data_IF_643126455021
#
_entry.id   IF_643126455021
#
_cell.length_a   1.000
_cell.length_b   1.000
_cell.length_c   1.000
_cell.angle_alpha   90.00
_cell.angle_beta   90.00
_cell.angle_gamma   90.00
#
_symmetry.space_group_name_H-M   'P 1'
#
loop_
_entity.id
_entity.type
_entity.pdbx_description
1 polymer ?
#
# COMPACT_ATOMS: atom_id res chain seq x y z
N UNK A 1 -18.18 -0.66 4.28
CA UNK A 1 -18.33 -1.34 3.24
C UNK A 1 -17.03 -1.31 2.30
N UNK A 2 -16.56 -2.00 1.17
CA UNK A 2 -15.20 -2.29 0.28
C UNK A 2 -15.83 -2.13 -0.91
N UNK A 3 -15.16 -1.19 -1.67
CA UNK A 3 -15.67 -0.35 -3.27
C UNK A 3 -14.34 -1.13 -4.12
N UNK A 4 -14.66 -2.16 -4.42
CA UNK A 4 -16.39 -2.81 -5.16
C UNK A 4 -16.37 -4.18 -4.93
N UNK A 5 -15.49 -5.11 -3.99
CA UNK A 5 -15.16 -6.51 -3.13
C UNK A 5 -16.75 -6.83 -2.32
N UNK A 6 -17.27 -7.43 -3.02
CA UNK A 6 -18.46 -7.97 -2.00
C UNK A 6 -19.35 -6.66 -1.60
N UNK A 7 -20.03 -5.42 -2.25
CA UNK A 7 -20.36 -4.56 -1.57
C UNK A 7 -21.85 -4.63 -2.42
N UNK A 8 -22.51 -4.25 -1.40
CA UNK A 8 -24.20 -4.04 -2.25
C UNK A 8 -24.26 -2.34 -2.59
N UNK A 9 -25.19 -2.23 -3.69
CA UNK A 9 -25.74 -1.15 -4.21
C UNK A 9 -26.01 0.43 -2.64
N UNK A 10 -26.73 -0.24 -1.52
CA UNK A 10 -26.86 0.64 -0.63
C UNK A 10 -25.51 0.72 -0.18
N UNK A 11 -24.62 0.17 -0.19
CA UNK A 11 -23.58 0.69 0.65
C UNK A 11 -22.96 0.74 -0.31
N UNK A 12 -22.67 0.96 -1.37
CA UNK A 12 -22.03 1.76 -2.42
C UNK A 12 -22.88 3.92 -2.32
N UNK A 13 -23.57 3.70 -2.15
CA UNK A 13 -23.97 5.04 -1.72
C UNK A 13 -24.47 5.65 -0.86
N UNK A 14 -23.93 4.94 0.83
CA UNK A 14 -23.47 5.49 1.86
C UNK A 14 -22.20 5.57 1.95
N UNK A 15 -21.21 4.79 1.02
CA UNK A 15 -19.90 5.13 1.31
C UNK A 15 -19.31 6.86 1.67
N UNK A 16 -19.52 7.72 1.00
CA UNK A 16 -19.58 8.96 1.66
C UNK A 16 -19.63 9.60 3.32
N UNK A 17 -20.81 8.49 3.76
CA UNK A 17 -20.81 8.93 5.22
C UNK A 17 -19.23 8.22 6.03
N UNK A 18 -18.22 7.70 4.99
CA UNK A 18 -17.26 6.90 6.19
C UNK A 18 -17.09 8.03 7.12
N UNK A 19 -16.09 7.64 7.63
CA UNK A 19 -15.17 8.45 9.03
C UNK A 19 -13.76 8.71 7.70
N UNK A 20 -13.29 8.00 7.52
CA UNK A 20 -11.79 7.71 6.59
C UNK A 20 -12.50 6.57 5.77
N UNK A 21 -11.83 7.15 4.14
CA UNK A 21 -11.63 6.07 2.89
C UNK A 21 -10.04 5.58 3.42
N UNK A 22 -10.08 4.53 3.35
CA UNK A 22 -9.05 3.86 3.36
C UNK A 22 -8.15 2.66 2.18
N UNK A 23 -7.96 3.71 1.15
CA UNK A 23 -7.38 3.20 -0.41
C UNK A 23 -6.49 1.73 -0.61
N UNK A 24 -6.74 0.82 -1.13
CA UNK A 24 -6.10 -0.18 -1.29
C UNK A 24 -4.88 0.38 -2.71
N UNK A 25 -5.68 -0.10 -3.61
CA UNK A 25 -5.13 0.65 -5.49
C UNK A 25 -5.21 2.17 -5.37
N UNK A 26 -3.87 2.53 -5.88
CA UNK A 26 -4.10 3.67 -6.19
C UNK A 26 -4.08 3.97 -7.32
N UNK A 27 -4.34 3.19 -8.56
CA UNK A 27 -4.90 3.42 -10.10
C UNK A 27 -6.52 3.39 -9.26
N UNK A 28 -7.37 3.05 -9.03
CA UNK A 28 -8.81 2.74 -9.20
C UNK A 28 -9.54 3.09 -7.61
N UNK A 29 -8.89 3.09 -6.91
CA UNK A 29 -9.59 3.32 -5.67
C UNK A 29 -9.09 4.38 -4.88
N UNK A 30 -7.77 5.14 -5.21
CA UNK A 30 -7.73 6.30 -5.06
C UNK A 30 -8.53 7.59 -5.95
N UNK A 31 -9.19 7.01 -7.10
CA UNK A 31 -9.39 7.79 -8.06
C UNK A 31 -11.02 8.02 -7.31
N UNK A 32 -11.71 6.90 -6.61
CA UNK A 32 -12.88 7.29 -6.16
C UNK A 32 -12.63 7.83 -4.42
N UNK A 33 -11.44 7.46 -3.60
CA UNK A 33 -11.16 8.09 -2.67
C UNK A 33 -11.50 9.65 -2.77
N UNK A 34 -10.47 10.24 -3.94
CA UNK A 34 -9.96 11.68 -4.07
C UNK A 34 -11.35 12.32 -4.55
N UNK A 35 -12.05 11.70 -5.33
CA UNK A 35 -13.49 12.00 -5.88
C UNK A 35 -14.59 12.27 -4.64
N UNK A 36 -14.66 11.24 -3.60
CA UNK A 36 -15.33 11.51 -2.80
C UNK A 36 -14.61 12.87 -1.34
N UNK A 37 -13.52 12.53 -1.67
CA UNK A 37 -12.95 13.93 -0.76
C UNK A 37 -13.06 15.02 -1.09
N UNK A 38 -13.57 15.59 -2.71
CA UNK A 38 -13.69 16.58 -3.54
C UNK A 38 -15.08 16.77 -3.06
N UNK A 39 -16.03 15.78 -3.21
CA UNK A 39 -17.29 15.94 -3.21
C UNK A 39 -18.26 16.06 -2.35
N UNK A 40 -17.10 15.65 -0.83
CA UNK A 40 -18.27 15.68 0.42
C UNK A 40 -17.16 15.75 1.18
N UNK A 41 -16.27 15.97 1.40
CA UNK A 41 -15.38 16.02 1.91
C UNK A 41 -14.47 14.74 3.21
N UNK A 42 -15.20 13.55 2.43
CA UNK A 42 -14.55 12.81 3.56
C UNK A 42 -13.36 12.41 3.51
N UNK A 43 -12.60 11.96 4.53
CA UNK A 43 -10.83 12.40 4.50
C UNK A 43 -10.53 10.61 3.72
N UNK A 44 -9.49 10.54 3.15
CA UNK A 44 -8.46 9.81 2.58
C UNK A 44 -7.31 9.48 2.83
N UNK A 45 -7.21 8.39 3.21
CA UNK A 45 -5.41 7.75 4.00
C UNK A 45 -4.94 7.32 2.53
N UNK A 46 -3.84 7.94 2.47
CA UNK A 46 -3.10 7.07 0.94
C UNK A 46 -1.93 6.86 1.45
N UNK A 47 -1.88 5.53 0.65
CA UNK A 47 -0.12 4.77 0.94
C UNK A 47 -0.66 3.84 -0.48
N UNK A 48 0.72 3.70 -0.64
CA UNK A 48 0.93 2.09 -1.47
C UNK A 48 0.26 1.05 -0.94
N UNK A 49 -0.20 -0.24 -1.36
CA UNK A 49 -0.59 -1.76 -1.41
C UNK A 49 -0.18 -1.82 0.42
N UNK A 50 -1.24 -2.47 1.11
CA UNK A 50 0.15 -2.62 2.35
C UNK A 50 0.43 -4.00 2.43
N UNK A 51 1.49 -3.79 1.65
CA UNK A 51 2.00 -5.52 1.43
C UNK A 51 3.46 -5.37 2.34
N UNK A 52 3.25 -6.50 2.90
CA UNK A 52 4.72 -5.98 4.09
C UNK A 52 4.23 -5.48 5.47
N UNK A 53 5.14 -5.20 6.04
CA UNK A 53 4.82 -4.71 7.69
C UNK A 53 4.70 -3.23 7.50
N UNK A 54 5.93 -2.50 6.85
CA UNK A 54 6.18 -1.45 6.81
C UNK A 54 5.04 -0.53 6.21
N UNK A 55 4.28 -0.78 5.44
CA UNK A 55 3.49 -0.73 4.48
C UNK A 55 1.99 -0.46 5.32
N UNK A 56 1.86 -1.65 5.64
CA UNK A 56 0.95 -1.98 6.45
C UNK A 56 0.42 -1.22 7.73
N UNK A 57 1.38 -1.27 8.32
CA UNK A 57 2.11 0.09 9.82
C UNK A 57 1.53 1.25 9.08
N UNK A 58 2.08 1.90 7.76
CA UNK A 58 1.72 3.17 7.78
C UNK A 58 0.15 3.31 7.01
N UNK A 59 -0.17 2.30 6.46
CA UNK A 59 -1.95 2.41 6.13
C UNK A 59 -3.16 2.41 7.13
N UNK A 60 -2.33 1.29 8.30
CA UNK A 60 -3.08 1.46 9.58
C UNK A 60 -3.09 2.99 10.31
N UNK A 61 -2.05 3.26 10.42
CA UNK A 61 -1.57 4.85 11.55
C UNK A 61 -2.47 5.88 10.35
N UNK A 62 -2.12 6.04 8.80
CA UNK A 62 -2.70 6.73 8.19
C UNK A 62 -4.27 6.82 8.44
N UNK A 63 -5.30 5.64 8.64
CA UNK A 63 -6.85 5.87 9.36
C UNK A 63 -7.12 6.33 10.71
N UNK A 64 -5.45 5.76 11.81
CA UNK A 64 -6.06 5.94 13.01
C UNK A 64 -6.07 7.63 13.50
N UNK A 65 -5.41 8.11 12.82
CA UNK A 65 -5.05 9.54 12.91
C UNK A 65 -6.70 10.07 12.89
N UNK A 66 -7.57 9.48 11.83
CA UNK A 66 -8.87 10.41 11.46
C UNK A 66 -9.84 9.82 12.27
N UNK A 67 -9.33 8.60 12.57
CA UNK A 67 -10.39 8.12 13.66
C UNK A 67 -9.74 8.53 15.19
N UNK A 68 -8.43 9.02 15.98
CA UNK A 68 -8.57 9.26 17.12
C UNK A 68 -8.27 7.89 17.91
N UNK A 69 -7.48 7.09 16.63
CA UNK A 69 -7.34 5.84 17.54
C UNK A 69 -6.22 4.92 17.52
N UNK A 70 -5.09 6.05 17.54
CA UNK A 70 -3.57 5.69 17.49
C UNK A 70 -3.25 4.96 18.29
N UNK A 71 -3.13 5.25 19.77
CA UNK A 71 -2.98 3.41 20.57
C UNK A 71 -3.52 2.65 20.51
N UNK A 72 -4.82 2.72 19.85
CA UNK A 72 -5.17 0.91 19.62
C UNK A 72 -4.65 0.56 18.14
N UNK A 73 -4.26 1.38 17.20
CA UNK A 73 -3.08 0.91 16.10
C UNK A 73 -2.01 0.65 16.49
N UNK A 74 -1.07 1.18 17.34
CA UNK A 74 -0.17 0.71 17.65
C UNK A 74 0.10 -0.45 18.34
N UNK A 75 -0.89 -0.83 19.71
CA UNK A 75 -1.28 -2.21 20.07
C UNK A 75 -1.42 -3.22 19.25
N UNK A 76 -2.25 -3.02 17.96
CA UNK A 76 -2.88 -4.29 17.04
C UNK A 76 -1.09 -4.49 16.36
N UNK A 77 -0.15 -3.36 15.66
CA UNK A 77 0.85 -3.61 14.86
C UNK A 77 1.89 -4.44 16.01
N UNK A 78 1.76 -3.81 16.80
CA UNK A 78 2.82 -4.71 18.25
C UNK A 78 2.38 -6.35 18.75
N UNK A 79 1.00 -6.10 18.79
CA UNK A 79 0.39 -7.73 18.51
C UNK A 79 0.39 -8.47 17.53
N UNK A 80 0.22 -7.79 16.61
CA UNK A 80 0.38 -9.00 14.75
C UNK A 80 1.88 -9.06 14.55
N UNK A 81 2.74 -8.15 15.10
CA UNK A 81 3.98 -8.41 14.87
C UNK A 81 4.46 -9.68 15.51
N UNK A 82 4.79 -9.34 16.75
CA UNK A 82 4.62 -10.70 17.94
C UNK A 82 4.31 -11.72 17.43
N UNK A 83 3.51 -11.81 16.93
CA UNK A 83 2.90 -13.21 16.23
C UNK A 83 3.33 -13.98 15.29
N UNK A 84 4.06 -13.37 13.63
CA UNK A 84 4.71 -13.40 12.90
C UNK A 84 6.29 -13.52 13.02
N UNK A 85 6.92 -12.55 14.42
CA UNK A 85 8.03 -12.63 14.41
C UNK A 85 9.24 -13.31 14.67
N UNK A 86 9.04 -14.67 14.86
CA UNK A 86 9.79 -15.52 14.51
C UNK A 86 9.99 -16.17 13.36
N UNK A 87 9.13 -16.31 12.76
CA UNK A 87 8.49 -16.69 11.44
C UNK A 87 9.39 -15.98 9.82
N UNK A 88 8.89 -14.43 10.48
CA UNK A 88 9.35 -13.67 9.36
C UNK A 88 10.85 -13.33 9.88
N UNK A 89 11.58 -13.38 11.14
CA UNK A 89 13.29 -12.81 10.99
C UNK A 89 13.88 -14.32 10.67
N UNK A 90 13.86 -15.36 10.86
CA UNK A 90 13.71 -16.87 9.95
C UNK A 90 13.73 -16.52 8.57
N UNK A 91 12.83 -16.33 7.96
CA UNK A 91 12.57 -16.15 6.23
C UNK A 91 13.28 -14.59 5.66
N UNK A 92 13.55 -13.48 6.39
CA UNK A 92 14.34 -12.65 6.19
C UNK A 92 16.07 -12.85 6.08
N UNK A 93 16.70 -13.73 6.98
CA UNK A 93 17.51 -14.38 7.64
C UNK A 93 18.19 -14.93 5.85
N UNK A 94 17.32 -15.96 5.23
CA UNK A 94 17.59 -16.56 3.92
C UNK A 94 17.39 -15.73 2.87
N UNK A 95 16.83 -14.69 3.06
CA UNK A 95 16.61 -13.60 1.70
C UNK A 95 17.28 -12.38 1.33
N UNK A 96 17.72 -11.66 2.33
CA UNK A 96 18.20 -10.39 2.78
C UNK A 96 19.55 -10.36 2.01
N UNK A 97 19.71 -9.58 0.98
CA UNK A 97 21.00 -8.52 0.40
C UNK A 97 21.15 -9.39 -1.07
N UNK A 98 19.59 -10.74 -1.37
CA UNK A 98 19.86 -11.29 -2.51
C UNK A 98 18.94 -10.26 -3.53
N UNK A 99 19.09 -10.82 -4.86
CA UNK A 99 18.56 -10.25 -5.67
C UNK A 99 17.20 -10.60 -5.93
N UNK A 100 16.34 -9.69 -5.88
CA UNK A 100 14.50 -10.22 -6.26
C UNK A 100 14.26 -9.73 -7.75
N UNK A 101 13.90 -9.96 -8.92
CA UNK A 101 13.44 -10.33 -9.96
C UNK A 101 11.88 -9.80 -10.03
N UNK A 102 11.10 -8.87 -10.24
CA UNK A 102 9.79 -8.84 -10.25
C UNK A 102 9.00 -8.45 -11.32
N UNK A 103 8.10 -9.30 -12.09
CA UNK A 103 7.74 -9.32 -13.45
C UNK A 103 5.97 -9.23 -12.93
N UNK A 104 5.31 -8.18 -13.27
CA UNK A 104 4.28 -8.20 -13.00
C UNK A 104 2.83 -7.17 -14.35
N UNK A 105 1.88 -7.81 -14.40
CA UNK A 105 1.26 -6.93 -15.40
C UNK A 105 1.25 -5.59 -14.50
N UNK A 106 0.65 -5.40 -13.49
CA UNK A 106 0.33 -4.20 -12.36
C UNK A 106 1.33 -3.87 -12.35
N UNK A 107 1.30 -2.52 -12.52
CA UNK A 107 2.63 -1.76 -11.61
C UNK A 107 2.75 -1.72 -10.30
N UNK A 108 0.98 -1.28 -9.53
CA UNK A 108 1.26 -1.04 -8.22
C UNK A 108 1.46 -2.29 -7.48
N UNK A 109 0.88 -3.13 -7.78
CA UNK A 109 1.28 -4.72 -7.44
C UNK A 109 3.27 -4.81 -7.00
N UNK A 110 3.84 -4.59 -8.41
CA UNK A 110 5.00 -4.16 -8.40
C UNK A 110 5.86 -3.62 -7.34
N UNK A 111 5.06 -2.88 -7.46
CA UNK A 111 5.89 -1.50 -6.90
C UNK A 111 5.62 -1.65 -5.38
N UNK A 112 4.73 -2.18 -5.03
CA UNK A 112 4.19 -2.50 -3.30
C UNK A 112 4.95 -3.82 -3.23
N UNK A 113 5.17 -4.70 -4.01
CA UNK A 113 6.06 -6.07 -3.68
C UNK A 113 7.38 -5.53 -3.63
N UNK A 114 7.98 -4.54 -4.68
CA UNK A 114 9.66 -3.96 -4.42
C UNK A 114 9.59 -3.12 -3.29
N UNK A 115 8.95 -2.33 -2.47
CA UNK A 115 8.71 -1.79 -1.52
C UNK A 115 8.77 -3.01 0.00
N UNK A 116 8.47 -3.85 -0.24
CA UNK A 116 8.06 -4.96 0.49
C UNK A 116 9.56 -5.94 0.87
N UNK A 117 9.95 -6.32 -0.52
CA UNK A 117 11.05 -6.93 -0.36
C UNK A 117 12.23 -6.25 0.03
N UNK A 118 12.43 -4.78 -0.17
CA UNK A 118 13.59 -3.75 -0.37
C UNK A 118 13.47 -3.42 1.73
N UNK A 119 12.03 -3.29 2.12
CA UNK A 119 12.11 -2.35 3.27
C UNK A 119 12.03 -3.59 4.22
N UNK A 120 11.46 -4.14 4.24
CA UNK A 120 10.73 -5.17 5.43
C UNK A 120 12.14 -6.48 5.23
N UNK A 121 12.51 -6.85 4.24
CA UNK A 121 13.72 -8.32 3.95
C UNK A 121 14.68 -7.65 3.65
N UNK A 122 15.18 -6.35 3.26
CA UNK A 122 16.46 -6.08 2.60
C UNK A 122 17.25 -6.46 1.36
N UNK A 123 16.24 -6.97 0.40
CA UNK A 123 16.74 -7.42 -1.17
C UNK A 123 16.89 -6.15 -1.64
N UNK A 124 17.75 -6.53 -2.69
CA UNK A 124 18.02 -5.54 -3.62
C UNK A 124 16.83 -6.14 -4.95
N UNK A 125 16.05 -4.94 -5.35
CA UNK A 125 15.13 -5.47 -6.36
C UNK A 125 15.12 -4.83 -7.50
N UNK A 126 15.22 -5.66 -8.73
CA UNK A 126 14.67 -5.02 -10.01
C UNK A 126 13.00 -5.38 -10.41
N UNK A 127 12.60 -4.49 -11.04
CA UNK A 127 11.20 -4.39 -11.61
C UNK A 127 11.67 -5.07 -13.25
N UNK A 128 11.24 -6.03 -13.48
CA UNK A 128 11.31 -6.44 -14.99
C UNK A 128 10.57 -6.02 -16.01
N UNK A 129 10.03 -5.72 -16.69
CA UNK A 129 8.84 -5.30 -17.72
C UNK A 129 7.83 -4.66 -16.95
N UNK A 130 8.26 -3.40 -16.67
CA UNK A 130 6.87 -2.30 -15.87
C UNK A 130 5.89 -2.64 -17.05
N UNK A 131 5.11 -3.02 -16.87
CA UNK A 131 3.66 -2.84 -17.86
C UNK A 131 3.59 -1.38 -18.02
N UNK A 132 3.69 -0.23 -19.22
CA UNK A 132 3.29 0.46 -19.37
C UNK A 132 1.69 1.07 -19.38
N UNK A 133 0.77 1.30 -18.44
CA UNK A 133 0.16 2.31 -18.33
C UNK A 133 0.77 3.97 -17.59
N UNK A 134 -0.19 4.65 -18.73
CA UNK A 134 0.44 6.30 -18.78
C UNK A 134 1.17 6.28 -17.39
N UNK A 135 2.33 7.24 -17.53
CA UNK A 135 2.83 8.28 -16.65
C UNK A 135 2.25 8.51 -15.81
N UNK A 136 0.91 9.95 -16.54
CA UNK A 136 0.19 10.45 -15.48
C UNK A 136 -1.01 9.55 -14.68
N UNK A 137 -0.75 8.72 -14.93
CA UNK A 137 -1.73 7.30 -14.05
C UNK A 137 -0.93 6.88 -12.60
N UNK A 138 0.69 7.22 -12.42
CA UNK A 138 1.35 6.97 -11.99
C UNK A 138 2.11 7.60 -10.69
N UNK A 139 1.87 9.27 -11.30
CA UNK A 139 2.03 10.12 -10.40
C UNK A 139 2.07 9.94 -9.34
N UNK A 140 1.30 9.56 -8.54
CA UNK A 140 0.77 9.64 -7.15
C UNK A 140 1.62 8.22 -6.47
N UNK A 141 2.32 7.61 -7.22
CA UNK A 141 3.24 6.10 -6.37
C UNK A 141 4.19 5.76 -7.10
N UNK A 142 4.80 7.33 -7.89
CA UNK A 142 6.28 7.20 -8.10
C UNK A 142 6.95 8.12 -7.26
N UNK A 143 5.78 9.64 -6.67
CA UNK A 143 5.40 10.52 -5.70
C UNK A 143 6.07 9.48 -4.21
N UNK A 144 4.98 8.66 -3.71
CA UNK A 144 5.17 8.19 -2.45
C UNK A 144 6.41 7.63 -2.67
N UNK A 145 6.96 6.38 -3.67
CA UNK A 145 8.38 5.87 -3.51
C UNK A 145 9.44 7.04 -3.08
N UNK A 146 9.15 7.80 -4.06
CA UNK A 146 10.19 8.97 -3.79
C UNK A 146 10.22 9.49 -2.20
N UNK A 147 9.19 10.15 -1.82
CA UNK A 147 9.11 10.43 -0.44
C UNK A 147 9.33 9.38 0.78
N UNK A 148 9.09 7.79 0.19
CA UNK A 148 9.92 6.91 1.44
C UNK A 148 11.38 6.51 0.79
N UNK A 149 12.50 7.60 -0.44
CA UNK A 149 13.48 7.27 -0.54
C UNK A 149 13.86 5.75 -0.83
N UNK A 150 13.11 5.40 -1.76
CA UNK A 150 13.08 4.15 -2.23
C UNK A 150 12.98 4.88 -3.82
N UNK A 151 14.22 4.17 -4.95
CA UNK A 151 14.78 4.53 -5.95
C UNK A 151 14.74 2.99 -6.65
N UNK A 152 13.75 2.05 -6.89
CA UNK A 152 13.93 0.75 -7.46
C UNK A 152 14.66 0.79 -8.99
N UNK A 153 15.36 -0.15 -9.49
CA UNK A 153 16.04 -0.46 -10.72
C UNK A 153 14.98 -0.72 -11.46
N UNK A 154 14.76 0.03 -12.52
CA UNK A 154 13.38 -0.53 -13.79
C UNK A 154 14.02 -0.89 -14.97
N UNK A 155 13.71 -2.20 -15.08
CA UNK A 155 14.69 -3.14 -16.93
C UNK A 155 13.49 -3.15 -17.73
N UNK A 156 12.83 -1.79 -18.70
CA UNK A 156 12.35 -2.39 -19.78
C UNK A 156 12.69 -2.99 -21.02
N UNK A 157 12.25 -3.54 -21.38
CA UNK A 157 12.55 -4.44 -22.59
C UNK A 157 11.35 -4.60 -24.11
#
# INVERSE_FOLDING_TARGET
SVIAGDCTLEELKQAPSAAVNCTLCLDLGYTIGKAMSDKFGTPLNSTILPYGISATEKWLEGAAKYLGMEEQAAALMEKEYAAIKTEFEAAKSYIEGKLAIIEGHDAIKCLSLAHMLDRDFGMRVVIYNFHPWSTEARETSVDYLLETGLDPEILIT
#
